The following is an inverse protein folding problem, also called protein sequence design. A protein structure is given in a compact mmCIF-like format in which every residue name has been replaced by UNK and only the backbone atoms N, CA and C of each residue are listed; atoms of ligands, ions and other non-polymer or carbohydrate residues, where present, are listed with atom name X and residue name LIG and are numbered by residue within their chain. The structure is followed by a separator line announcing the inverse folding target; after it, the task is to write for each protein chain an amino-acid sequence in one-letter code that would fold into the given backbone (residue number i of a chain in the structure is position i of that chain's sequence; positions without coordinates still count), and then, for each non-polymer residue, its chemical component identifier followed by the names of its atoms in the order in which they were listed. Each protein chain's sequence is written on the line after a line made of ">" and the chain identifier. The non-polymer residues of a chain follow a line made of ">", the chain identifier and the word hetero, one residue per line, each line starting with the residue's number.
data_IF_954794055442
#
_entry.id   IF_954794055442
#
_cell.length_a   1.000
_cell.length_b   1.000
_cell.length_c   1.000
_cell.angle_alpha   90.00
_cell.angle_beta   90.00
_cell.angle_gamma   90.00
#
_symmetry.space_group_name_H-M   'P 1'
#
loop_
_entity.id
_entity.type
_entity.pdbx_description
1 polymer ?
#
# COMPACT_ATOMS: atom_id res chain seq x y z
N UNK A 1 56.77 7.77 5.42
CA UNK A 1 57.54 9.12 5.53
C UNK A 1 56.03 10.42 6.09
N UNK A 2 55.37 10.29 7.01
CA UNK A 2 55.58 10.13 8.18
C UNK A 2 55.46 11.47 8.73
N UNK A 3 54.09 11.99 9.18
CA UNK A 3 54.47 12.11 10.89
C UNK A 3 53.39 13.09 11.32
N UNK A 4 52.59 12.68 12.71
CA UNK A 4 51.39 13.26 13.34
C UNK A 4 52.07 14.67 13.84
N UNK A 5 51.75 15.00 15.12
CA UNK A 5 51.84 14.81 16.23
C UNK A 5 50.59 15.32 17.08
N UNK A 6 50.17 14.44 18.24
CA UNK A 6 49.57 14.89 19.61
C UNK A 6 48.21 15.79 19.82
N UNK A 7 47.47 15.62 20.42
CA UNK A 7 47.30 14.68 21.72
C UNK A 7 48.08 15.85 23.01
N UNK A 8 46.30 16.03 23.86
CA UNK A 8 46.85 16.62 25.55
C UNK A 8 45.28 16.15 25.91
N UNK A 9 45.46 15.36 26.89
CA UNK A 9 44.29 15.11 28.21
C UNK A 9 44.89 16.41 29.29
N UNK A 10 44.04 16.63 30.51
CA UNK A 10 43.21 15.60 30.94
C UNK A 10 42.50 16.88 32.35
N UNK A 11 41.57 16.32 33.30
CA UNK A 11 41.06 14.73 33.36
C UNK A 11 39.72 15.05 34.41
N UNK A 12 39.28 13.14 34.46
CA UNK A 12 38.33 12.83 35.27
C UNK A 12 38.02 13.76 36.60
N UNK A 13 36.73 13.69 36.89
CA UNK A 13 36.16 13.95 38.83
C UNK A 13 35.55 12.66 38.80
N UNK A 14 35.66 11.71 39.75
CA UNK A 14 34.53 11.15 40.29
C UNK A 14 33.47 11.86 41.32
N UNK A 15 32.19 11.50 41.75
CA UNK A 15 31.80 11.38 42.77
C UNK A 15 30.54 10.40 43.03
N UNK A 16 30.60 9.39 43.48
CA UNK A 16 29.95 8.38 43.90
C UNK A 16 29.10 8.42 45.24
N UNK A 17 27.82 8.52 45.32
CA UNK A 17 26.94 8.30 46.20
C UNK A 17 26.14 7.38 46.00
N UNK A 18 26.29 6.41 47.34
CA UNK A 18 25.75 4.63 46.97
C UNK A 18 25.32 5.10 48.65
N UNK A 19 23.88 5.18 49.68
CA UNK A 19 23.35 4.49 50.31
C UNK A 19 21.86 4.75 50.38
N UNK A 20 20.68 4.13 51.02
CA UNK A 20 20.85 3.38 51.74
C UNK A 20 19.49 2.19 51.77
N UNK A 21 19.29 0.46 51.90
CA UNK A 21 18.66 0.17 51.86
C UNK A 21 17.42 0.20 53.25
N UNK A 22 15.94 -0.39 53.34
CA UNK A 22 14.85 -1.01 54.18
C UNK A 22 13.51 -0.66 53.57
N UNK A 23 13.21 -2.03 53.11
CA UNK A 23 12.62 -3.39 53.94
C UNK A 23 11.50 -3.32 54.53
N UNK A 24 10.92 -4.47 54.67
CA UNK A 24 9.57 -5.10 56.00
C UNK A 24 8.33 -3.27 55.80
N UNK A 25 7.32 -4.31 56.19
CA UNK A 25 6.34 -5.57 56.33
C UNK A 25 5.11 -5.78 55.78
N UNK A 26 4.20 -6.68 56.30
CA UNK A 26 3.43 -7.17 56.18
C UNK A 26 1.94 -7.34 56.72
N UNK A 27 0.39 -7.08 56.77
CA UNK A 27 -0.42 -7.47 57.30
C UNK A 27 -1.02 -7.16 58.66
N UNK A 28 -2.10 -6.86 59.32
CA UNK A 28 -2.88 -8.23 58.97
C UNK A 28 -4.66 -7.68 58.44
N UNK A 29 -5.50 -8.78 58.51
CA UNK A 29 -6.88 -9.35 58.56
C UNK A 29 -8.01 -8.64 59.82
N UNK A 30 -8.87 -8.33 60.65
CA UNK A 30 -9.40 -9.37 61.53
C UNK A 30 -11.09 -9.42 61.46
N UNK A 31 -11.58 -10.84 61.94
CA UNK A 31 -12.47 -11.41 61.17
C UNK A 31 -13.84 -10.74 62.05
N UNK A 32 -15.02 -11.81 61.68
CA UNK A 32 -16.21 -12.48 62.40
C UNK A 32 -16.73 -13.19 61.04
N UNK A 33 -17.58 -14.07 61.98
CA UNK A 33 -18.76 -15.17 61.12
C UNK A 33 -19.96 -14.90 62.10
N UNK A 34 -20.89 -15.56 61.15
CA UNK A 34 -21.47 -16.84 61.56
C UNK A 34 -22.23 -16.91 59.85
N UNK A 35 -22.77 -18.56 59.94
CA UNK A 35 -23.09 -19.19 58.98
C UNK A 35 -24.40 -19.62 58.83
N UNK A 36 -24.99 -20.06 57.57
CA UNK A 36 -25.97 -20.62 57.14
C UNK A 36 -27.30 -20.44 57.43
N UNK A 37 -28.68 -20.66 56.91
CA UNK A 37 -28.87 -21.38 55.81
C UNK A 37 -28.99 -21.73 54.15
N UNK A 38 -29.17 -22.97 54.14
CA UNK A 38 -29.77 -23.47 52.84
C UNK A 38 -31.11 -24.11 53.31
N UNK A 39 -31.93 -23.80 52.39
CA UNK A 39 -33.42 -25.25 52.08
C UNK A 39 -33.63 -25.38 50.89
N UNK A 40 -33.46 -26.48 50.50
CA UNK A 40 -33.85 -27.57 49.36
C UNK A 40 -34.94 -27.46 48.78
N UNK A 41 -34.98 -27.64 47.50
CA UNK A 41 -36.10 -27.59 46.36
C UNK A 41 -36.87 -28.86 46.42
N UNK A 42 -38.37 -28.64 45.92
CA UNK A 42 -39.37 -29.42 45.60
C UNK A 42 -39.68 -29.38 44.42
N UNK A 43 -40.28 -30.63 43.46
CA UNK A 43 -40.08 -31.56 41.89
C UNK A 43 -41.53 -31.04 41.29
N UNK A 44 -42.04 -31.54 40.54
CA UNK A 44 -41.74 -30.82 38.96
C UNK A 44 -43.51 -30.68 38.78
N UNK A 45 -43.43 -29.30 38.05
CA UNK A 45 -44.85 -29.07 37.38
C UNK A 45 -45.03 -28.01 36.59
N UNK A 46 -45.30 -28.05 35.33
CA UNK A 46 -45.68 -26.92 34.23
C UNK A 46 -46.92 -26.32 34.74
N UNK A 47 -47.59 -25.13 33.90
CA UNK A 47 -46.56 -24.58 32.88
C UNK A 47 -46.99 -22.77 32.67
N UNK A 48 -46.40 -22.41 31.95
CA UNK A 48 -46.58 -20.64 30.94
C UNK A 48 -46.61 -19.62 32.40
N UNK A 49 -45.41 -18.67 31.74
CA UNK A 49 -45.72 -17.67 31.07
C UNK A 49 -44.00 -16.73 30.82
N UNK A 50 -44.00 -16.18 29.64
CA UNK A 50 -43.09 -15.03 29.68
C UNK A 50 -42.02 -14.26 30.35
N UNK A 51 -40.86 -14.15 29.64
CA UNK A 51 -40.07 -13.14 29.92
C UNK A 51 -39.29 -13.23 29.37
N UNK A 52 -38.64 -12.37 27.80
CA UNK A 52 -37.72 -12.01 26.95
C UNK A 52 -36.02 -12.54 26.85
N UNK A 53 -36.29 -13.11 25.71
CA UNK A 53 -35.27 -13.21 25.27
C UNK A 53 -34.43 -12.13 24.77
N UNK A 54 -33.36 -11.54 25.18
CA UNK A 54 -32.65 -10.61 24.31
C UNK A 54 -31.76 -11.18 23.24
N UNK A 55 -32.91 -11.06 22.29
CA UNK A 55 -32.42 -11.08 20.92
C UNK A 55 -30.73 -10.16 20.27
N UNK A 56 -30.41 -10.78 20.52
CA UNK A 56 -28.78 -10.27 19.70
C UNK A 56 -28.68 -10.52 18.54
N UNK A 57 -29.49 -9.85 17.66
CA UNK A 57 -29.64 -9.19 16.46
C UNK A 57 -28.54 -9.50 15.45
N UNK A 58 -28.19 -11.02 14.95
CA UNK A 58 -27.47 -11.64 14.31
C UNK A 58 -26.78 -10.53 13.19
N UNK A 59 -25.55 -10.12 13.15
CA UNK A 59 -25.32 -9.51 11.73
C UNK A 59 -25.22 -10.50 10.72
N UNK A 60 -25.73 -9.90 9.74
CA UNK A 60 -26.94 -10.45 8.57
C UNK A 60 -26.12 -11.62 7.75
N UNK A 61 -26.79 -12.73 7.56
CA UNK A 61 -26.60 -13.91 7.24
C UNK A 61 -25.82 -14.08 6.04
N UNK A 62 -24.57 -14.41 6.62
CA UNK A 62 -22.77 -14.81 6.08
C UNK A 62 -23.53 -15.58 4.79
N UNK A 63 -23.61 -15.03 2.84
CA UNK A 63 -23.47 -16.18 2.50
C UNK A 63 -22.39 -16.80 2.39
N UNK A 64 -22.35 -18.30 3.17
CA UNK A 64 -21.00 -19.06 2.85
C UNK A 64 -20.97 -19.73 1.66
N UNK A 65 -19.68 -19.38 1.01
CA UNK A 65 -18.86 -19.60 -0.08
C UNK A 65 -17.91 -20.73 0.26
N UNK A 66 -18.09 -22.11 0.28
CA UNK A 66 -17.43 -22.78 0.59
C UNK A 66 -16.10 -22.83 -0.46
N UNK A 67 -15.61 -23.00 -0.02
CA UNK A 67 -14.11 -23.06 -0.38
C UNK A 67 -13.10 -22.33 -0.73
N UNK A 68 -14.05 -20.37 -1.23
CA UNK A 68 -13.13 -19.15 -1.60
C UNK A 68 -12.47 -18.41 -0.29
N UNK A 69 -11.33 -18.30 -0.11
CA UNK A 69 -10.54 -16.99 1.12
C UNK A 69 -11.47 -16.21 0.60
N UNK A 70 -12.50 -15.49 2.06
CA UNK A 70 -12.41 -14.18 1.92
C UNK A 70 -11.46 -13.14 2.07
N UNK A 71 -11.46 -11.97 1.93
CA UNK A 71 -10.52 -11.08 2.01
C UNK A 71 -11.59 -9.96 3.01
N UNK A 72 -11.42 -10.59 4.08
CA UNK A 72 -11.83 -9.53 5.32
C UNK A 72 -11.64 -8.61 5.58
N UNK A 73 -11.75 -7.85 4.90
CA UNK A 73 -11.58 -6.38 4.98
C UNK A 73 -11.87 -5.86 4.12
N UNK A 74 -13.32 -4.32 4.18
CA UNK A 74 -14.12 -3.98 4.41
C UNK A 74 -13.56 -2.46 3.55
N UNK A 75 -13.44 -2.59 2.37
CA UNK A 75 -12.82 -1.51 1.57
C UNK A 75 -13.58 -0.10 1.65
N UNK A 76 -15.19 -0.60 2.22
CA UNK A 76 -16.36 0.84 2.51
C UNK A 76 -15.77 1.55 3.82
N UNK A 77 -15.25 1.08 4.93
CA UNK A 77 -14.74 1.87 5.76
C UNK A 77 -13.65 2.66 5.77
N UNK A 78 -12.62 2.35 4.54
CA UNK A 78 -11.59 3.72 4.11
C UNK A 78 -11.77 3.74 2.97
N UNK A 79 -13.32 3.75 2.35
CA UNK A 79 -13.15 4.37 0.93
C UNK A 79 -12.94 6.37 0.92
N UNK A 80 -13.67 6.75 2.04
CA UNK A 80 -13.35 8.35 1.99
C UNK A 80 -12.02 8.70 2.05
N UNK A 81 -10.85 8.01 2.66
CA UNK A 81 -9.42 8.58 2.75
C UNK A 81 -9.14 7.63 1.85
N UNK A 82 -9.34 7.14 1.20
CA UNK A 82 -8.83 6.35 -0.47
C UNK A 82 -9.21 7.62 -1.27
N UNK A 83 -10.70 8.27 -1.06
CA UNK A 83 -10.92 8.79 -2.14
C UNK A 83 -10.00 10.31 -2.18
N UNK A 84 -9.54 10.60 -0.54
CA UNK A 84 -9.39 12.02 -0.42
C UNK A 84 -7.67 11.71 -0.65
N UNK A 85 -6.87 10.90 -0.25
CA UNK A 85 -5.67 10.81 -0.80
C UNK A 85 -5.47 10.30 -1.94
N UNK A 86 -6.09 9.89 -2.76
CA UNK A 86 -6.13 9.26 -4.27
C UNK A 86 -6.26 10.94 -4.90
N UNK A 87 -7.21 12.08 -4.36
CA UNK A 87 -7.76 12.84 -5.18
C UNK A 87 -6.75 14.01 -4.79
N UNK A 88 -6.15 14.18 -3.70
CA UNK A 88 -5.01 15.27 -3.29
C UNK A 88 -3.34 14.53 -4.10
N UNK A 89 -3.00 13.58 -4.26
CA UNK A 89 -1.91 12.95 -4.98
C UNK A 89 -2.37 13.16 -6.73
N UNK A 90 -3.56 13.28 -6.94
CA UNK A 90 -3.90 13.85 -8.53
C UNK A 90 -4.11 15.32 -8.83
N UNK A 91 -4.54 15.84 -7.32
CA UNK A 91 -4.48 17.30 -7.73
C UNK A 91 -2.65 17.74 -7.43
N UNK A 92 -2.03 17.19 -6.62
CA UNK A 92 -0.47 17.84 -6.53
C UNK A 92 0.15 16.89 -7.52
N UNK A 93 -0.40 15.88 -8.27
CA UNK A 93 0.89 15.08 -9.01
C UNK A 93 0.86 16.00 -10.66
N UNK A 94 -0.20 17.02 -10.51
CA UNK A 94 -0.42 17.15 -11.89
C UNK A 94 -1.17 18.54 -11.96
N UNK A 95 -2.05 18.74 -11.39
CA UNK A 95 -2.64 20.52 -11.55
C UNK A 95 -2.14 21.30 -10.77
N UNK A 96 -1.50 21.11 -9.48
CA UNK A 96 -0.66 21.83 -8.89
C UNK A 96 0.85 22.73 -9.86
N UNK A 97 1.41 21.67 -10.56
CA UNK A 97 2.53 22.08 -11.37
C UNK A 97 1.97 22.81 -12.41
N UNK A 98 0.53 22.42 -13.12
CA UNK A 98 0.22 23.31 -14.14
C UNK A 98 -0.08 24.52 -13.58
N UNK A 99 -1.16 24.55 -12.56
CA UNK A 99 -1.52 26.35 -12.25
C UNK A 99 -0.41 26.73 -11.77
N UNK A 100 0.37 26.49 -10.85
CA UNK A 100 1.53 27.14 -10.24
C UNK A 100 3.01 27.72 -11.81
N UNK A 101 2.90 26.71 -12.56
CA UNK A 101 3.32 27.02 -14.11
C UNK A 101 2.58 28.39 -14.82
N UNK A 102 1.46 28.17 -15.07
CA UNK A 102 0.67 29.17 -15.92
C UNK A 102 0.36 30.47 -14.90
N UNK A 103 0.54 30.41 -13.46
CA UNK A 103 0.21 31.66 -12.54
C UNK A 103 1.24 32.43 -12.34
N UNK A 104 2.42 31.58 -12.36
CA UNK A 104 3.39 32.44 -11.66
C UNK A 104 4.61 32.84 -12.93
N UNK A 105 4.28 31.87 -14.79
CA UNK A 105 5.43 32.41 -15.73
C UNK A 105 4.48 33.48 -16.20
N UNK A 106 3.10 33.38 -15.92
CA UNK A 106 2.37 34.58 -16.94
C UNK A 106 2.36 35.75 -16.21
N UNK A 107 1.65 35.39 -14.75
CA UNK A 107 1.23 36.63 -13.49
C UNK A 107 2.16 37.24 -12.98
N UNK A 108 3.49 36.90 -13.09
CA UNK A 108 4.59 37.27 -12.19
C UNK A 108 5.74 38.12 -12.87
N UNK A 109 7.02 38.90 -12.39
CA UNK A 109 8.10 39.40 -13.60
C UNK A 109 9.11 38.40 -12.92
N UNK A 110 8.95 37.13 -11.86
CA UNK A 110 9.84 36.37 -11.55
C UNK A 110 10.54 35.67 -12.21
N UNK A 111 12.04 35.42 -11.88
CA UNK A 111 12.84 34.70 -12.56
C UNK A 111 12.64 33.30 -12.86
N UNK A 112 12.61 33.04 -13.91
CA UNK A 112 11.86 31.39 -14.09
C UNK A 112 12.18 30.06 -13.39
N UNK A 113 13.73 30.37 -12.70
CA UNK A 113 14.50 28.95 -11.99
C UNK A 113 13.56 29.57 -10.56
N UNK A 114 13.05 30.47 -10.10
CA UNK A 114 12.37 30.82 -8.79
C UNK A 114 11.24 30.37 -9.29
N UNK A 115 10.15 30.52 -10.01
CA UNK A 115 9.19 30.11 -9.88
C UNK A 115 9.02 28.39 -10.40
N UNK A 116 9.93 28.18 -11.11
CA UNK A 116 10.01 26.32 -11.19
C UNK A 116 10.77 25.57 -9.60
N UNK A 117 11.65 26.30 -8.69
CA UNK A 117 11.57 25.89 -7.09
C UNK A 117 10.38 26.20 -7.27
N UNK A 118 9.39 26.79 -6.37
CA UNK A 118 8.03 26.97 -5.78
C UNK A 118 7.52 25.58 -6.57
N UNK A 119 7.20 25.82 -8.07
CA UNK A 119 6.31 24.54 -8.41
C UNK A 119 6.82 23.17 -7.92
N UNK A 120 8.42 23.16 -7.86
CA UNK A 120 9.09 21.60 -7.23
C UNK A 120 9.04 21.47 -6.06
N UNK A 121 8.68 23.00 -4.90
CA UNK A 121 9.14 22.74 -3.31
C UNK A 121 7.20 21.86 -3.07
N UNK A 122 5.96 22.53 -4.02
CA UNK A 122 4.71 21.84 -3.72
C UNK A 122 4.79 20.49 -4.12
N UNK A 123 5.23 20.09 -5.19
CA UNK A 123 6.00 18.63 -5.59
C UNK A 123 6.36 18.23 -4.71
N UNK A 124 5.38 16.99 -3.92
CA UNK A 124 5.83 15.98 -3.64
C UNK A 124 5.43 16.34 -1.81
N UNK A 125 4.88 17.13 -1.51
CA UNK A 125 4.09 17.25 -0.21
C UNK A 125 3.23 16.14 0.27
N UNK A 126 2.13 15.75 -0.03
CA UNK A 126 1.56 15.23 0.07
C UNK A 126 1.96 13.32 -0.27
N UNK A 127 2.46 13.29 -1.48
CA UNK A 127 3.23 11.75 -1.82
C UNK A 127 4.11 11.36 -0.85
N UNK A 128 4.64 12.08 -0.70
CA UNK A 128 6.73 12.54 0.42
C UNK A 128 5.70 12.09 1.85
N UNK A 129 4.67 12.95 2.03
CA UNK A 129 3.89 12.67 3.66
C UNK A 129 3.35 10.56 3.60
N UNK A 130 2.86 10.78 2.61
CA UNK A 130 2.22 9.15 2.87
C UNK A 130 3.17 8.32 2.30
N UNK A 131 4.24 8.62 1.24
CA UNK A 131 5.90 7.80 1.72
C UNK A 131 6.40 7.70 3.10
N UNK A 132 6.40 8.57 3.75
CA UNK A 132 7.15 8.99 5.01
C UNK A 132 5.72 7.76 5.85
N UNK A 133 4.47 8.04 5.89
CA UNK A 133 3.87 7.24 6.51
C UNK A 133 3.76 5.90 6.64
N UNK A 134 4.06 5.58 5.05
CA UNK A 134 4.23 4.04 4.68
C UNK A 134 5.58 3.17 5.06
N UNK A 135 6.84 3.96 5.43
CA UNK A 135 7.98 3.98 5.78
C UNK A 135 7.98 3.62 6.67
N UNK A 136 6.98 4.20 8.14
CA UNK A 136 6.93 4.16 9.47
C UNK A 136 6.30 3.47 10.07
N UNK A 137 5.24 2.77 8.87
CA UNK A 137 4.52 1.05 9.49
C UNK A 137 5.65 0.37 8.95
N UNK A 138 6.47 0.14 7.85
CA UNK A 138 6.85 -1.00 7.88
C UNK A 138 8.08 -0.71 8.69
N UNK A 139 9.12 0.22 8.94
CA UNK A 139 9.78 0.26 10.08
C UNK A 139 9.60 -0.07 11.46
N UNK A 140 8.09 -0.46 11.51
CA UNK A 140 7.55 -0.07 12.79
C UNK A 140 7.82 -1.30 13.75
N UNK A 141 8.54 -1.09 15.41
CA UNK A 141 8.87 -2.47 15.96
C UNK A 141 7.79 -3.58 15.63
N UNK A 142 6.50 -3.25 15.61
CA UNK A 142 5.24 -4.60 15.32
C UNK A 142 5.60 -4.48 13.88
N UNK A 143 5.37 -6.04 13.87
CA UNK A 143 5.61 -6.65 12.91
C UNK A 143 4.10 -6.70 11.71
N UNK A 144 3.68 -5.81 12.06
CA UNK A 144 1.97 -5.92 11.06
C UNK A 144 1.78 -5.95 10.00
N UNK A 145 2.82 -4.91 9.57
CA UNK A 145 2.61 -4.07 7.69
C UNK A 145 4.19 -5.09 6.99
N UNK A 146 4.81 -5.77 7.21
CA UNK A 146 5.93 -5.84 6.25
C UNK A 146 5.40 -7.22 5.52
N UNK A 147 5.62 -7.97 4.77
CA UNK A 147 5.39 -8.88 3.63
C UNK A 147 6.01 -10.16 4.51
N UNK A 148 4.91 -11.14 3.75
CA UNK A 148 5.23 -12.51 4.51
C UNK A 148 7.06 -12.98 4.49
N UNK A 149 7.18 -13.72 5.56
CA UNK A 149 8.09 -14.40 5.65
C UNK A 149 9.68 -13.12 5.59
N UNK A 150 8.81 -11.73 5.49
CA UNK A 150 10.55 -10.69 6.00
C UNK A 150 10.68 -10.63 7.32
N UNK A 151 12.02 -11.57 7.51
CA UNK A 151 12.84 -11.73 8.87
C UNK A 151 13.56 -9.90 9.18
N UNK A 152 13.21 -9.06 10.07
CA UNK A 152 13.92 -7.88 10.89
C UNK A 152 13.05 -7.00 10.33
N UNK A 153 13.42 -5.71 10.59
CA UNK A 153 12.42 -4.92 10.53
C UNK A 153 12.79 -3.33 9.25
N UNK A 154 14.28 -3.78 8.60
CA UNK A 154 14.02 -3.00 7.55
C UNK A 154 13.94 -3.65 6.07
N UNK A 155 12.82 -4.22 6.07
CA UNK A 155 12.08 -5.39 5.04
C UNK A 155 11.20 -4.61 4.64
N UNK A 156 11.42 -3.24 3.29
CA UNK A 156 10.56 -2.61 2.93
C UNK A 156 9.93 -3.74 2.07
N UNK A 157 8.34 -3.36 1.38
CA UNK A 157 7.79 -4.15 0.33
C UNK A 157 8.02 -3.28 -1.21
N UNK A 158 7.56 -4.59 -2.34
CA UNK A 158 8.13 -4.39 -3.43
C UNK A 158 7.68 -3.10 -4.02
N UNK A 159 6.52 -2.58 -3.61
CA UNK A 159 5.41 -1.55 -4.12
C UNK A 159 6.26 -0.55 -3.44
N UNK A 160 6.95 -0.32 -2.05
CA UNK A 160 7.52 0.72 -1.66
C UNK A 160 9.38 0.81 -2.49
N UNK A 161 9.51 -0.21 -2.45
CA UNK A 161 10.91 -0.30 -3.67
C UNK A 161 10.61 0.42 -4.50
N UNK A 162 9.73 0.30 -5.55
CA UNK A 162 9.18 0.36 -7.01
C UNK A 162 9.10 2.00 -6.79
N UNK A 163 8.22 2.37 -6.00
CA UNK A 163 8.23 3.86 -5.88
C UNK A 163 9.29 4.62 -5.07
N UNK A 164 10.06 4.16 -4.18
CA UNK A 164 11.27 4.80 -3.93
C UNK A 164 12.24 5.01 -5.38
N UNK A 165 12.45 4.09 -6.39
CA UNK A 165 12.69 4.23 -7.55
C UNK A 165 12.71 5.36 -8.41
N UNK A 166 11.46 5.09 -8.44
CA UNK A 166 10.52 6.38 -9.12
C UNK A 166 10.73 7.81 -8.85
N UNK A 167 10.77 7.54 -7.44
CA UNK A 167 10.68 9.01 -6.78
C UNK A 167 12.21 9.68 -7.03
N UNK A 168 12.97 8.37 -6.80
CA UNK A 168 14.55 8.87 -7.27
C UNK A 168 15.01 9.65 -8.34
N UNK A 169 14.41 8.34 -9.40
CA UNK A 169 14.43 9.32 -10.98
C UNK A 169 13.73 10.47 -11.12
N UNK A 170 12.74 11.14 -10.67
CA UNK A 170 11.94 12.03 -11.09
C UNK A 170 12.39 13.15 -9.92
N UNK A 171 13.19 12.82 -8.91
CA UNK A 171 13.36 14.09 -7.84
C UNK A 171 14.78 14.69 -8.84
N UNK A 172 15.85 13.68 -8.63
CA UNK A 172 16.56 13.84 -9.61
C UNK A 172 16.43 14.61 -11.12
N UNK A 173 15.45 14.38 -11.53
CA UNK A 173 15.27 14.80 -13.14
C UNK A 173 14.61 16.64 -12.80
N UNK A 174 14.24 16.53 -12.16
CA UNK A 174 13.20 18.00 -11.09
C UNK A 174 14.35 18.99 -10.89
N UNK A 175 15.07 18.31 -10.05
CA UNK A 175 16.92 19.30 -9.56
C UNK A 175 17.74 19.39 -10.95
N UNK A 176 17.68 18.67 -11.80
CA UNK A 176 18.64 18.57 -12.51
C UNK A 176 18.49 19.77 -13.92
N UNK A 177 16.95 19.31 -14.06
CA UNK A 177 16.87 20.24 -15.06
C UNK A 177 16.39 22.14 -14.67
N UNK A 178 16.21 22.17 -13.19
CA UNK A 178 16.44 23.99 -12.50
C UNK A 178 17.31 24.04 -12.18
N UNK A 179 18.77 23.54 -12.40
CA UNK A 179 19.72 24.14 -12.35
C UNK A 179 19.92 24.97 -13.35
N UNK A 180 20.19 24.42 -14.71
CA UNK A 180 20.50 25.87 -15.99
C UNK A 180 20.31 26.83 -15.92
N UNK A 181 20.19 27.89 -16.63
CA UNK A 181 19.73 29.48 -16.17
C UNK A 181 19.79 29.69 -18.31
N UNK A 182 18.37 29.78 -18.73
CA UNK A 182 17.40 29.41 -18.29
C UNK A 182 17.06 27.68 -17.97
N UNK A 183 16.24 27.68 -17.09
CA UNK A 183 16.09 26.41 -16.47
C UNK A 183 15.39 25.42 -18.16
N UNK A 184 15.41 24.12 -18.07
CA UNK A 184 14.70 23.56 -18.74
C UNK A 184 13.22 22.84 -18.56
N UNK A 185 12.77 24.01 -19.27
CA UNK A 185 11.13 23.78 -19.31
C UNK A 185 10.35 21.98 -19.44
N UNK A 186 11.25 22.05 -20.75
CA UNK A 186 10.88 20.31 -21.70
C UNK A 186 11.00 19.31 -20.74
N UNK A 187 12.29 19.29 -20.23
CA UNK A 187 12.51 17.96 -19.08
C UNK A 187 11.85 18.32 -17.82
N UNK A 188 11.46 19.06 -17.43
CA UNK A 188 10.30 19.81 -15.88
C UNK A 188 8.95 19.25 -16.47
N UNK A 189 9.17 18.95 -17.99
CA UNK A 189 6.97 18.48 -18.74
C UNK A 189 7.36 16.60 -18.03
N UNK A 190 8.67 16.22 -18.35
CA UNK A 190 8.11 14.38 -18.70
C UNK A 190 8.34 13.58 -17.37
N UNK A 191 8.44 14.59 -15.48
CA UNK A 191 8.19 13.44 -14.80
C UNK A 191 7.44 12.16 -14.79
N UNK A 192 6.11 12.44 -14.80
CA UNK A 192 4.71 11.59 -15.06
C UNK A 192 4.57 10.47 -16.26
N UNK A 193 6.06 11.19 -17.26
CA UNK A 193 5.99 10.47 -18.55
C UNK A 193 7.04 9.15 -18.28
N UNK A 194 8.06 9.78 -17.67
CA UNK A 194 8.96 8.72 -16.71
C UNK A 194 8.20 7.68 -15.85
N UNK A 195 7.56 8.45 -14.87
CA UNK A 195 7.07 7.26 -13.84
C UNK A 195 6.05 6.03 -14.49
N UNK A 196 5.44 6.60 -15.44
CA UNK A 196 4.75 5.38 -16.41
C UNK A 196 5.47 4.70 -17.36
N UNK A 197 6.83 5.09 -17.93
CA UNK A 197 7.56 4.42 -18.88
C UNK A 197 8.13 3.10 -17.93
N UNK A 198 8.69 3.33 -16.58
CA UNK A 198 9.11 2.40 -15.43
C UNK A 198 7.92 2.04 -15.12
N UNK A 199 7.21 2.34 -14.60
CA UNK A 199 5.67 1.24 -13.83
C UNK A 199 5.34 0.65 -14.96
N UNK A 200 5.23 0.82 -16.18
CA UNK A 200 5.01 0.45 -17.44
C UNK A 200 5.78 -0.75 -17.75
N UNK A 201 7.11 -0.44 -17.88
CA UNK A 201 8.17 -1.66 -17.65
C UNK A 201 8.19 -2.95 -16.81
N UNK A 202 7.55 -2.45 -15.67
CA UNK A 202 7.97 -3.48 -14.31
C UNK A 202 6.80 -3.80 -14.56
N UNK A 203 5.83 -3.52 -15.27
CA UNK A 203 4.20 -3.90 -15.44
C UNK A 203 4.16 -5.31 -16.08
N UNK A 204 4.95 -5.04 -17.53
CA UNK A 204 5.59 -6.05 -18.74
C UNK A 204 6.49 -7.09 -18.11
N UNK A 205 7.26 -6.84 -17.46
CA UNK A 205 8.51 -7.37 -17.07
C UNK A 205 7.53 -8.30 -16.39
N UNK A 206 7.32 -8.15 -15.12
CA UNK A 206 6.41 -8.90 -13.65
C UNK A 206 5.18 -9.97 -14.78
N UNK A 207 4.45 -9.20 -15.63
CA UNK A 207 3.37 -10.10 -16.31
C UNK A 207 3.93 -10.88 -17.41
N UNK A 208 5.42 -10.60 -18.09
CA UNK A 208 6.09 -11.36 -18.39
C UNK A 208 6.80 -13.04 -18.31
N UNK A 209 7.48 -12.66 -16.47
CA UNK A 209 8.05 -13.46 -15.62
C UNK A 209 7.01 -14.59 -15.56
N UNK A 210 5.56 -13.80 -14.97
CA UNK A 210 4.77 -14.67 -14.44
C UNK A 210 3.92 -15.50 -15.33
N UNK A 211 3.75 -14.88 -16.80
CA UNK A 211 3.15 -16.07 -17.58
C UNK A 211 4.11 -17.53 -17.98
N UNK A 212 5.50 -16.39 -18.41
CA UNK A 212 6.38 -17.41 -18.20
C UNK A 212 7.23 -18.50 -17.21
N UNK A 213 6.29 -18.50 -16.37
CA UNK A 213 6.34 -19.22 -14.99
C UNK A 213 7.62 -19.35 -14.44
N UNK A 214 8.76 -18.22 -14.75
CA UNK A 214 9.82 -17.79 -14.11
C UNK A 214 10.10 -17.84 -12.37
N UNK A 215 11.08 -17.82 -12.08
CA UNK A 215 11.21 -17.97 -10.69
C UNK A 215 11.37 -16.41 -10.30
N UNK A 216 11.35 -16.32 -9.31
CA UNK A 216 11.41 -14.74 -8.74
C UNK A 216 12.76 -14.18 -8.23
N UNK A 217 13.77 -13.59 -9.07
CA UNK A 217 15.08 -13.30 -8.71
C UNK A 217 15.52 -12.67 -7.79
N UNK A 218 14.94 -12.02 -6.88
CA UNK A 218 14.65 -11.57 -5.50
C UNK A 218 13.50 -11.72 -4.85
N UNK A 219 13.37 -11.44 -3.73
CA UNK A 219 11.91 -11.24 -2.59
C UNK A 219 11.52 -10.39 -3.44
N UNK A 220 9.89 -10.77 -3.62
CA UNK A 220 8.74 -9.73 -4.02
C UNK A 220 7.71 -9.81 -3.22
N UNK A 221 7.76 -8.79 -1.98
CA UNK A 221 6.86 -8.71 -1.24
C UNK A 221 6.78 -9.90 -0.66
N UNK A 222 5.79 -10.69 -1.01
CA UNK A 222 5.51 -11.76 0.02
C UNK A 222 5.75 -12.95 -0.49
N UNK A 223 6.21 -12.79 -1.49
CA UNK A 223 6.98 -13.77 -3.00
C UNK A 223 7.90 -14.14 -2.43
N UNK A 224 9.19 -15.63 -1.88
CA UNK A 224 10.08 -16.01 -1.53
C UNK A 224 10.55 -15.36 -3.22
N UNK A 225 12.88 -15.74 -3.05
CA UNK A 225 13.28 -15.53 -4.32
C UNK A 225 13.12 -17.50 -4.38
N UNK A 226 13.15 -17.60 -5.55
CA UNK A 226 12.86 -18.60 -6.22
C UNK A 226 11.29 -19.14 -6.46
N UNK A 227 10.52 -18.63 -6.02
CA UNK A 227 8.93 -19.02 -6.00
C UNK A 227 8.61 -18.42 -7.45
N UNK A 228 7.63 -18.60 -7.71
CA UNK A 228 6.82 -18.07 -9.62
C UNK A 228 6.54 -16.67 -9.03
N UNK A 229 7.13 -15.90 -9.65
CA UNK A 229 7.24 -14.41 -10.12
C UNK A 229 5.34 -14.10 -10.00
N UNK A 230 5.31 -13.37 -9.27
CA UNK A 230 3.89 -12.43 -9.19
C UNK A 230 3.65 -11.48 -9.75
N UNK A 231 2.59 -11.55 -10.82
CA UNK A 231 2.45 -9.81 -11.59
C UNK A 231 2.20 -8.56 -10.28
N UNK A 232 2.38 -7.38 -11.10
CA UNK A 232 3.31 -6.44 -9.87
C UNK A 232 2.09 -5.91 -9.93
N UNK A 233 0.40 -6.05 -10.59
CA UNK A 233 -0.42 -5.77 -10.01
C UNK A 233 -1.08 -6.59 -9.01
N UNK A 234 -0.42 -7.45 -8.43
CA UNK A 234 -1.08 -8.39 -7.16
C UNK A 234 0.08 -8.05 -6.32
N UNK A 235 1.42 -7.64 -6.20
CA UNK A 235 1.85 -6.90 -4.95
C UNK A 235 1.44 -4.94 -4.94
N UNK A 236 1.20 -4.74 -5.92
CA UNK A 236 0.79 -3.14 -5.49
C UNK A 236 -0.96 -3.19 -4.56
N UNK A 237 -1.64 -4.54 -4.79
CA UNK A 237 -2.62 -4.68 -4.32
C UNK A 237 -2.48 -5.21 -3.03
N UNK A 238 -1.63 -6.20 -2.95
CA UNK A 238 -1.45 -6.67 -1.47
C UNK A 238 -0.67 -5.29 -0.44
N UNK A 239 -0.01 -5.07 -1.04
CA UNK A 239 1.28 -3.73 -0.06
C UNK A 239 -0.12 -2.32 0.18
N UNK A 240 -0.36 -2.21 -0.73
CA UNK A 240 -1.45 -0.77 -0.79
C UNK A 240 -2.63 -1.12 0.28
N UNK A 241 -2.90 -1.94 -0.05
CA UNK A 241 -4.03 -2.81 1.28
C UNK A 241 -3.56 -2.93 2.37
N UNK A 242 -2.26 -3.42 2.41
CA UNK A 242 -1.89 -3.90 4.09
C UNK A 242 -1.59 -2.83 4.73
N UNK A 243 -0.64 -2.18 3.81
CA UNK A 243 0.00 -0.96 4.81
C UNK A 243 -0.78 0.52 4.48
N UNK A 244 -1.51 0.84 2.98
CA UNK A 244 -1.63 2.24 3.31
C UNK A 244 -3.58 2.16 4.36
N UNK A 245 -4.37 1.05 2.78
CA UNK A 245 -5.49 0.91 3.97
C UNK A 245 -5.39 0.36 5.50
N UNK A 246 -4.15 0.34 5.69
CA UNK A 246 -4.38 -0.87 7.18
C UNK A 246 -4.63 -2.38 7.24
N UNK A 247 -4.81 -3.08 6.44
CA UNK A 247 -5.65 -4.72 6.59
C UNK A 247 -4.19 -5.12 6.90
N UNK A 248 -2.71 -5.13 7.06
CA UNK A 248 -1.78 -5.52 7.90
C UNK A 248 -1.60 -7.24 6.86
N UNK A 249 -0.81 -8.06 7.80
CA UNK A 249 -0.65 -9.22 7.43
C UNK A 249 -1.95 -10.43 7.02
N UNK A 250 -2.66 -10.33 7.86
CA UNK A 250 -4.59 -11.04 7.50
C UNK A 250 -5.10 -11.08 5.97
N UNK A 251 -4.40 -9.44 5.94
CA UNK A 251 -5.50 -9.43 4.28
C UNK A 251 -3.80 -9.83 3.32
N UNK A 252 -2.70 -9.99 3.70
CA UNK A 252 -1.63 -10.34 2.76
C UNK A 252 -2.17 -12.24 2.77
N UNK A 253 -2.31 -13.08 3.65
CA UNK A 253 -2.57 -14.24 3.87
C UNK A 253 -3.81 -14.69 3.31
N UNK A 254 -5.15 -13.86 3.45
CA UNK A 254 -6.04 -14.30 2.67
C UNK A 254 -6.31 -13.87 1.23
N UNK A 255 -5.20 -12.95 0.53
CA UNK A 255 -4.64 -12.44 -0.52
C UNK A 255 -4.25 -13.30 -1.15
N UNK A 256 -3.02 -13.84 -0.54
CA UNK A 256 -2.39 -15.24 -1.27
C UNK A 256 -2.95 -16.58 -0.81
N UNK A 257 -4.05 -16.54 -0.25
CA UNK A 257 -4.90 -18.28 -0.78
C UNK A 257 -5.94 -17.94 -1.78
N UNK A 258 -6.23 -16.58 -1.86
CA UNK A 258 -7.27 -16.25 -2.54
C UNK A 258 -7.15 -16.71 -4.59
N UNK A 259 -5.61 -16.18 -4.03
CA UNK A 259 -5.13 -16.19 -5.54
C UNK A 259 -4.21 -17.59 -5.84
N UNK A 260 -4.06 -18.55 -4.80
CA UNK A 260 -3.50 -19.70 -4.99
C UNK A 260 -5.23 -20.92 -5.40
N UNK A 261 -6.18 -20.25 -4.60
CA UNK A 261 -7.05 -20.80 -5.11
C UNK A 261 -8.20 -20.74 -5.87
N UNK A 262 -8.42 -19.33 -6.62
CA UNK A 262 -9.06 -18.56 -7.60
C UNK A 262 -8.63 -18.77 -9.29
N UNK A 263 -8.41 -19.55 -9.90
CA UNK A 263 -8.26 -19.53 -11.51
C UNK A 263 -8.48 -17.96 -12.29
N UNK A 264 -9.73 -17.87 -11.51
CA UNK A 264 -10.50 -16.33 -12.37
C UNK A 264 -9.71 -15.27 -11.79
N UNK A 265 -9.35 -15.64 -10.17
CA UNK A 265 -9.09 -13.93 -9.66
C UNK A 265 -7.72 -13.90 -10.43
N UNK A 266 -6.60 -14.97 -10.43
CA UNK A 266 -5.66 -15.01 -10.88
C UNK A 266 -5.23 -14.39 -12.22
N UNK A 267 -6.28 -14.96 -12.97
CA UNK A 267 -6.40 -14.34 -14.90
C UNK A 267 -7.11 -12.92 -14.67
N UNK A 268 -7.86 -12.35 -13.83
CA UNK A 268 -8.52 -10.87 -14.08
C UNK A 268 -6.97 -10.21 -13.26
N UNK A 269 -5.91 -10.59 -12.33
CA UNK A 269 -5.07 -9.86 -11.61
C UNK A 269 -4.01 -9.80 -12.97
N UNK A 270 -3.66 -11.37 -13.66
CA UNK A 270 -2.73 -10.97 -15.38
C UNK A 270 -3.49 -9.86 -16.04
N UNK A 271 -4.50 -10.25 -16.55
CA UNK A 271 -5.30 -8.99 -17.23
C UNK A 271 -5.11 -7.68 -17.16
N UNK A 272 -5.21 -7.28 -15.65
CA UNK A 272 -4.92 -5.94 -15.30
C UNK A 272 -3.81 -5.68 -15.16
N UNK A 273 -2.95 -6.45 -15.03
CA UNK A 273 -1.33 -5.92 -14.94
C UNK A 273 -1.25 -5.58 -16.82
N UNK A 274 -1.43 -6.61 -17.44
CA UNK A 274 -1.05 -6.36 -19.21
C UNK A 274 -1.97 -4.84 -19.63
N UNK A 275 -2.98 -4.72 -19.01
CA UNK A 275 -3.76 -3.44 -19.35
C UNK A 275 -3.21 -1.78 -18.68
N UNK A 276 -2.88 -2.44 -17.55
CA UNK A 276 -1.93 -0.70 -17.11
C UNK A 276 -0.24 -1.23 -17.64
N UNK A 277 0.05 -2.29 -18.26
CA UNK A 277 1.33 -2.31 -18.25
C UNK A 277 1.77 -1.88 -19.95
N UNK A 278 0.67 -1.97 -20.62
CA UNK A 278 0.92 -1.38 -21.98
C UNK A 278 0.33 -0.03 -21.97
N UNK A 279 -0.82 0.08 -20.83
CA UNK A 279 -1.10 1.37 -21.40
C UNK A 279 0.14 2.21 -20.71
N UNK A 280 0.33 2.30 -19.96
CA UNK A 280 1.49 3.22 -18.99
C UNK A 280 2.67 3.45 -19.76
N UNK A 281 3.45 2.03 -21.05
CA UNK A 281 4.55 2.51 -21.59
C UNK A 281 3.35 3.39 -23.11
N UNK A 282 2.43 3.23 -23.38
CA UNK A 282 2.12 3.45 -24.55
C UNK A 282 1.51 5.71 -23.71
N UNK A 283 1.42 5.55 -23.03
CA UNK A 283 0.75 6.67 -22.06
C UNK A 283 2.16 7.92 -22.26
N UNK A 284 3.16 6.88 -21.16
CA UNK A 284 4.22 7.87 -21.34
C UNK A 284 5.45 7.88 -22.68
N UNK A 285 5.56 6.85 -23.10
CA UNK A 285 6.31 7.10 -24.10
C UNK A 285 5.35 8.28 -25.21
N UNK A 286 4.19 8.06 -25.64
CA UNK A 286 3.77 9.21 -26.32
C UNK A 286 3.55 10.50 -25.81
N UNK A 287 3.11 10.76 -24.18
CA UNK A 287 3.80 12.01 -23.81
C UNK A 287 4.63 12.44 -23.76
N UNK A 288 5.71 11.41 -23.62
CA UNK A 288 7.26 12.07 -24.31
C UNK A 288 7.45 12.51 -25.62
N UNK A 289 6.77 11.99 -26.31
CA UNK A 289 7.39 12.43 -27.51
C UNK A 289 6.76 13.72 -27.90
N UNK A 290 5.37 13.95 -27.59
CA UNK A 290 4.50 15.16 -27.81
C UNK A 290 5.03 16.37 -27.10
N UNK A 291 5.84 16.24 -26.37
CA UNK A 291 6.58 17.32 -25.25
C UNK A 291 7.50 17.98 -25.86
N UNK A 292 8.19 17.53 -27.01
CA UNK A 292 9.38 17.69 -27.67
C UNK A 292 8.79 18.26 -29.32
N UNK A 293 7.48 18.33 -29.47
CA UNK A 293 7.01 18.51 -30.61
C UNK A 293 6.88 20.45 -30.40
N UNK A 294 5.65 21.00 -29.76
CA UNK A 294 5.47 22.30 -29.88
C UNK A 294 6.26 23.40 -28.83
N UNK A 295 6.15 24.22 -28.63
CA UNK A 295 6.58 25.53 -27.77
C UNK A 295 6.32 24.96 -26.77
N UNK A 296 7.30 25.58 -25.30
CA UNK A 296 8.34 24.95 -24.43
C UNK A 296 7.12 25.23 -23.45
N UNK A 297 5.87 26.14 -23.42
CA UNK A 297 4.61 26.20 -22.81
C UNK A 297 3.33 25.24 -22.35
N UNK A 298 3.19 25.10 -23.85
CA UNK A 298 2.20 24.40 -24.56
C UNK A 298 2.87 22.71 -23.94
N UNK A 299 4.33 22.36 -24.14
CA UNK A 299 4.99 21.21 -23.95
C UNK A 299 4.73 20.99 -22.72
N UNK A 300 4.98 21.74 -21.65
CA UNK A 300 4.58 21.91 -20.00
C UNK A 300 3.22 21.14 -19.79
N UNK A 301 2.08 21.88 -20.37
CA UNK A 301 0.86 21.79 -20.33
C UNK A 301 0.32 19.91 -20.67
N UNK A 302 1.48 19.80 -22.08
CA UNK A 302 1.00 18.40 -22.05
C UNK A 302 1.41 17.55 -21.41
N UNK A 303 2.72 17.88 -21.00
CA UNK A 303 3.36 16.37 -20.01
C UNK A 303 2.98 16.13 -18.73
N UNK A 304 2.27 17.20 -18.02
CA UNK A 304 1.33 16.99 -16.75
C UNK A 304 -0.22 16.67 -17.27
N UNK A 305 -0.60 17.14 -18.08
CA UNK A 305 -2.11 16.91 -18.32
C UNK A 305 -2.87 15.77 -18.92
N UNK A 306 -1.67 15.13 -19.95
CA UNK A 306 -2.01 14.11 -20.60
C UNK A 306 -2.29 12.77 -19.70
N UNK A 307 -1.24 12.61 -18.65
CA UNK A 307 -1.02 11.82 -17.53
C UNK A 307 -2.01 11.47 -16.47
N UNK A 308 -2.50 12.55 -16.10
CA UNK A 308 -3.70 12.73 -15.73
C UNK A 308 -4.90 12.21 -16.36
N UNK A 309 -5.52 12.43 -17.20
CA UNK A 309 -6.58 12.14 -18.12
C UNK A 309 -6.56 10.81 -18.19
N UNK A 310 -5.34 10.40 -18.84
CA UNK A 310 -4.85 8.72 -18.72
C UNK A 310 -5.36 8.33 -17.60
N UNK A 311 -4.65 8.44 -16.00
CA UNK A 311 -5.15 7.87 -14.63
C UNK A 311 -6.63 7.81 -15.03
N UNK A 312 -7.08 9.15 -14.84
CA UNK A 312 -8.66 9.12 -14.67
C UNK A 312 -9.81 8.09 -15.28
N UNK A 313 -8.90 7.67 -16.85
CA UNK A 313 -9.38 7.27 -17.32
C UNK A 313 -9.22 5.41 -17.24
N UNK A 314 -8.06 5.55 -17.20
CA UNK A 314 -7.63 3.81 -16.80
C UNK A 314 -8.37 3.21 -15.83
N UNK A 315 -8.24 4.06 -14.50
CA UNK A 315 -8.45 3.64 -13.14
C UNK A 315 -10.45 3.83 -13.21
N UNK A 316 -11.14 4.45 -13.84
CA UNK A 316 -12.72 3.99 -14.20
C UNK A 316 -12.81 3.12 -15.01
N UNK A 317 -12.13 3.02 -16.09
CA UNK A 317 -11.81 1.66 -16.43
C UNK A 317 -11.88 -0.32 -15.55
N UNK A 318 -10.37 0.58 -15.12
CA UNK A 318 -10.35 -1.09 -14.14
C UNK A 318 -11.64 -0.94 -13.05
N UNK A 319 -11.87 0.22 -12.57
CA UNK A 319 -12.89 -0.03 -11.19
C UNK A 319 -14.39 -0.62 -11.74
N UNK A 320 -14.31 -0.73 -12.97
CA UNK A 320 -15.62 -1.01 -13.72
C UNK A 320 -15.31 -2.75 -14.41
N UNK A 321 -14.06 -2.75 -14.56
CA UNK A 321 -13.83 -4.18 -14.72
C UNK A 321 -13.58 -5.14 -13.91
N UNK A 322 -12.91 -4.70 -12.81
CA UNK A 322 -12.43 -5.66 -11.50
C UNK A 322 -14.19 -5.94 -11.12
N UNK A 323 -14.65 -4.77 -10.73
CA UNK A 323 -16.29 -5.03 -10.54
C UNK A 323 -17.03 -5.72 -10.71
N UNK A 324 -17.29 -6.34 -12.09
CA UNK A 324 -17.41 -6.98 -13.10
C UNK A 324 -17.05 -8.43 -12.65
N UNK A 325 -15.83 -8.92 -12.53
CA UNK A 325 -14.70 -9.85 -12.36
C UNK A 325 -15.07 -10.93 -11.21
N UNK A 326 -14.94 -9.63 -10.17
CA UNK A 326 -15.31 -10.00 -8.76
C UNK A 326 -16.56 -10.79 -8.34
N UNK A 327 -17.39 -10.45 -9.37
CA UNK A 327 -19.46 -10.40 -9.48
C UNK A 327 -19.21 -12.20 -10.15
N UNK A 328 -18.39 -12.44 -11.26
CA UNK A 328 -18.52 -13.53 -12.45
C UNK A 328 -18.22 -14.31 -11.38
N UNK A 329 -16.65 -14.26 -10.79
CA UNK A 329 -16.02 -15.14 -9.68
C UNK A 329 -17.18 -15.81 -8.76
N UNK A 330 -17.87 -14.65 -7.51
CA UNK A 330 -18.44 -14.90 -6.97
C UNK A 330 -19.90 -15.48 -7.25
N UNK A 331 -20.42 -15.49 -7.81
CA UNK A 331 -21.43 -16.75 -8.92
C UNK A 331 -21.18 -17.59 -9.26
N UNK A 332 -20.00 -17.87 -9.95
CA UNK A 332 -19.33 -19.00 -10.00
C UNK A 332 -19.27 -20.40 -8.71
N UNK A 333 -18.76 -19.41 -7.71
CA UNK A 333 -18.57 -20.29 -6.83
C UNK A 333 -19.48 -20.81 -5.91
N UNK A 334 -20.80 -19.78 -6.00
CA UNK A 334 -22.06 -19.97 -5.43
C UNK A 334 -22.52 -21.45 -6.07
N UNK A 335 -22.75 -21.52 -7.47
CA UNK A 335 -23.57 -22.73 -8.15
C UNK A 335 -22.32 -23.39 -8.70
N UNK A 336 -21.25 -23.95 -7.51
CA UNK A 336 -20.67 -24.94 -7.28
C UNK A 336 -20.46 -25.87 -6.31
N UNK A 337 -21.35 -27.07 -6.73
CA UNK A 337 -22.12 -28.16 -5.51
C UNK A 337 -20.03 -28.78 -4.51
N UNK A 338 -20.57 -29.01 -3.62
CA UNK A 338 -19.56 -28.97 -2.36
C UNK A 338 -18.73 -30.35 -2.70
N UNK A 339 -19.03 -31.10 -3.63
CA UNK A 339 -18.61 -32.33 -3.69
C UNK A 339 -17.53 -32.07 -4.54
N UNK A 340 -17.55 -31.13 -5.61
CA UNK A 340 -17.01 -30.77 -6.68
C UNK A 340 -15.23 -29.96 -5.66
N UNK A 341 -15.30 -29.63 -4.61
CA UNK A 341 -14.58 -29.01 -3.95
C UNK A 341 -13.68 -29.48 -3.28
N UNK A 342 -13.68 -30.72 -3.11
CA UNK A 342 -12.96 -31.66 -2.47
C UNK A 342 -11.50 -32.27 -3.12
N UNK A 343 -10.13 -31.86 -2.49
CA UNK A 343 -8.99 -32.51 -3.72
C UNK A 343 -9.37 -34.24 -3.91
N UNK A 344 -8.84 -34.49 -4.78
CA UNK A 344 -8.82 -35.78 -5.79
C UNK A 344 -8.26 -36.85 -4.63
N UNK A 345 -7.18 -36.40 -4.16
CA UNK A 345 -6.18 -37.13 -2.99
C UNK A 345 -6.91 -37.89 -1.83
N UNK A 346 -8.53 -37.21 -0.93
CA UNK A 346 -9.25 -37.66 -0.31
C UNK A 346 -9.85 -38.45 -0.89
N UNK A 347 -9.86 -38.99 -1.81
CA UNK A 347 -10.86 -40.85 -2.18
C UNK A 347 -10.25 -41.64 -2.73
N UNK A 348 -8.95 -41.77 -2.13
CA UNK A 348 -8.05 -42.64 -2.74
C UNK A 348 -7.27 -43.85 -1.17
N UNK A 349 -8.00 -43.74 -0.63
CA UNK A 349 -7.55 -44.41 0.81
C UNK A 349 -8.88 -45.25 1.29
#
# INVERSE_FOLDING_TARGET
>A
MALAPDERSYPESTSTVQTSSNFNEKAPLPPDAPLSPIPTAPDPGNPTSSSSENEVIPVTATEVLPGLPRLNYNLWNYRKKLFIVTTLLAVESSIVPIALYYGLVFGTTLRQGIAFAIITSFFGIVSGLEFGLRSLKLISKKDTYRPLGAKGRWKFDFTHMTLSFGYTIITALLIAASIPRPPLVKPLAIPLSLFFLQMGAQLVWSGWMSAMHKPAPCKISSWEKGERTPPLVYTLVEDIVAVDGGAGKEYREALKARYQTSKMFRRMIADQNWFWGFGSLACGGGTMAAVWVPAKEIAYGLGWGIPLIFSLVWTWITVVWVRGALRKEKKMWIGKPRSSMVPREALSH
#
